data_IF_406539356469
#
_entry.id   IF_406539356469
#
_cell.length_a   1.000
_cell.length_b   1.000
_cell.length_c   1.000
_cell.angle_alpha   90.00
_cell.angle_beta   90.00
_cell.angle_gamma   90.00
#
_symmetry.space_group_name_H-M   'P 1'
#
loop_
_entity.id
_entity.type
_entity.pdbx_description
1 polymer ?
#
# COMPACT_ATOMS: atom_id res chain seq x y z
N UNK A 1 57.64 -45.14 -1.92
CA UNK A 1 56.14 -44.54 -1.49
C UNK A 1 56.00 -42.75 -2.39
N UNK A 2 55.13 -42.59 -3.06
CA UNK A 2 54.40 -41.97 -3.97
C UNK A 2 53.72 -40.95 -3.57
N UNK A 3 54.65 -39.84 -3.98
CA UNK A 3 53.67 -38.63 -3.59
C UNK A 3 54.16 -37.42 -4.60
N UNK A 4 53.15 -37.49 -5.52
CA UNK A 4 53.44 -36.37 -6.62
C UNK A 4 52.91 -35.28 -6.63
N UNK A 5 53.61 -34.16 -6.48
CA UNK A 5 52.83 -32.91 -6.20
C UNK A 5 52.34 -32.41 -7.81
N UNK A 6 50.73 -31.95 -8.02
CA UNK A 6 50.33 -31.28 -8.69
C UNK A 6 50.01 -30.25 -8.89
N UNK A 7 51.42 -29.12 -9.70
CA UNK A 7 50.98 -27.32 -9.51
C UNK A 7 50.09 -27.48 -10.21
N UNK A 8 48.64 -26.56 -10.71
CA UNK A 8 48.39 -26.65 -11.90
C UNK A 8 48.29 -24.77 -11.81
N UNK A 9 48.59 -24.30 -13.05
CA UNK A 9 48.70 -23.02 -13.33
C UNK A 9 47.49 -23.06 -14.28
N UNK A 10 46.43 -22.00 -13.95
CA UNK A 10 45.96 -21.25 -15.34
C UNK A 10 45.44 -19.99 -15.49
N UNK A 11 45.33 -19.01 -15.68
CA UNK A 11 44.81 -17.69 -15.72
C UNK A 11 43.51 -17.54 -16.86
N UNK A 12 42.60 -16.39 -16.39
CA UNK A 12 42.10 -15.86 -17.71
C UNK A 12 42.38 -14.40 -17.75
N UNK A 13 43.21 -13.83 -18.68
CA UNK A 13 42.91 -13.07 -19.67
C UNK A 13 42.02 -11.99 -19.60
N UNK A 14 42.53 -10.65 -19.85
CA UNK A 14 41.98 -9.22 -19.37
C UNK A 14 42.43 -8.92 -21.29
N UNK A 15 41.51 -8.40 -21.71
CA UNK A 15 41.67 -6.92 -22.91
C UNK A 15 39.76 -7.78 -23.41
N UNK A 16 39.36 -6.31 -23.85
CA UNK A 16 39.63 -4.94 -24.15
C UNK A 16 38.61 -4.55 -24.57
N UNK A 17 38.01 -3.10 -24.27
CA UNK A 17 37.60 -1.43 -24.85
C UNK A 17 36.70 -1.68 -26.49
N UNK A 18 35.82 -1.15 -26.12
CA UNK A 18 35.27 0.37 -26.45
C UNK A 18 34.75 0.60 -28.43
N UNK A 19 33.89 0.96 -28.28
CA UNK A 19 33.48 2.21 -28.72
C UNK A 19 32.14 2.12 -29.86
N UNK A 20 31.27 2.81 -29.75
CA UNK A 20 31.62 4.62 -30.48
C UNK A 20 29.84 5.15 -30.82
N UNK A 21 29.80 6.49 -29.96
CA UNK A 21 28.93 7.57 -30.37
C UNK A 21 27.15 7.38 -31.23
N UNK A 22 26.50 8.02 -30.85
CA UNK A 22 26.19 9.39 -30.96
C UNK A 22 24.89 9.61 -32.63
N UNK A 23 24.14 10.09 -32.44
CA UNK A 23 23.32 11.26 -33.19
C UNK A 23 21.92 11.41 -32.36
N UNK A 24 21.58 12.28 -31.68
CA UNK A 24 20.93 13.89 -31.79
C UNK A 24 19.83 13.98 -32.83
N UNK A 25 18.28 14.28 -31.67
CA UNK A 25 17.72 15.59 -32.25
C UNK A 25 16.88 15.65 -33.10
N UNK A 26 15.64 15.81 -32.98
CA UNK A 26 14.67 16.13 -33.86
C UNK A 26 13.51 16.50 -32.84
N UNK A 27 13.42 17.88 -32.47
CA UNK A 27 11.98 18.70 -32.36
C UNK A 27 12.02 19.57 -33.46
N UNK A 28 10.32 19.41 -33.72
CA UNK A 28 9.90 20.94 -33.79
C UNK A 28 8.44 21.26 -32.91
N UNK A 29 8.78 21.95 -32.52
CA UNK A 29 7.18 22.93 -32.65
C UNK A 29 8.01 24.22 -33.71
N UNK A 30 7.02 25.36 -33.91
CA UNK A 30 5.20 25.52 -33.24
C UNK A 30 4.53 26.10 -34.22
N UNK A 31 3.05 26.96 -33.74
CA UNK A 31 2.90 27.90 -33.97
C UNK A 31 1.16 28.05 -34.78
N UNK A 32 0.38 28.56 -33.44
CA UNK A 32 -0.25 29.76 -33.72
C UNK A 32 -1.98 29.62 -34.14
N UNK A 33 -2.52 30.68 -33.75
CA UNK A 33 -3.82 30.93 -33.76
C UNK A 33 -5.50 30.61 -33.02
N UNK A 34 -6.06 30.96 -32.62
CA UNK A 34 -6.61 32.81 -32.04
C UNK A 34 -7.66 32.97 -31.49
N UNK A 35 -7.75 34.12 -31.37
CA UNK A 35 -9.17 34.90 -30.71
C UNK A 35 -10.54 34.46 -31.22
N UNK A 36 -11.95 34.55 -30.83
CA UNK A 36 -11.77 35.14 -29.65
C UNK A 36 -14.06 35.39 -29.89
N UNK A 37 -14.03 35.54 -28.91
CA UNK A 37 -16.14 36.54 -28.83
C UNK A 37 -16.61 35.60 -27.96
N UNK A 38 -17.10 35.97 -26.50
CA UNK A 38 -17.98 37.18 -25.97
C UNK A 38 -19.74 36.05 -26.15
N UNK A 39 -20.14 36.47 -25.00
CA UNK A 39 -21.75 35.76 -24.62
C UNK A 39 -22.32 35.95 -23.39
N UNK A 40 -21.95 37.44 -22.99
CA UNK A 40 -21.69 37.52 -21.49
C UNK A 40 -23.58 37.73 -21.26
N UNK A 41 -23.65 36.94 -20.40
CA UNK A 41 -25.82 37.50 -19.98
C UNK A 41 -25.64 37.05 -18.57
N UNK A 42 -25.61 38.26 -17.89
CA UNK A 42 -25.73 38.89 -16.24
C UNK A 42 -26.26 38.25 -15.74
N UNK A 43 -26.52 37.54 -14.57
CA UNK A 43 -27.51 37.55 -13.55
C UNK A 43 -26.98 37.77 -12.06
N UNK A 44 -27.43 38.35 -11.52
CA UNK A 44 -26.78 39.07 -10.03
C UNK A 44 -27.67 38.30 -8.94
N UNK A 45 -26.56 38.13 -7.79
CA UNK A 45 -27.17 37.52 -6.57
C UNK A 45 -26.42 36.30 -6.48
N UNK A 46 -25.15 35.66 -5.74
CA UNK A 46 -25.67 35.12 -3.97
C UNK A 46 -23.29 34.90 -4.01
N UNK A 47 -23.37 36.08 -3.03
CA UNK A 47 -22.01 35.64 -2.72
C UNK A 47 -21.80 34.46 -1.74
N UNK A 48 -21.13 33.24 -2.42
CA UNK A 48 -21.68 31.64 -1.74
C UNK A 48 -20.02 31.71 -0.92
N UNK A 49 -19.76 31.41 0.28
CA UNK A 49 -18.05 31.56 0.23
C UNK A 49 -17.62 30.36 -0.43
N UNK A 50 -16.73 30.18 -1.14
CA UNK A 50 -15.89 29.34 -1.75
C UNK A 50 -15.90 27.73 -0.66
N UNK A 51 -16.25 27.04 -1.60
CA UNK A 51 -15.86 25.66 -1.36
C UNK A 51 -15.02 25.37 -2.22
N UNK A 52 -13.98 24.92 -1.21
CA UNK A 52 -13.00 25.05 -1.91
C UNK A 52 -12.83 23.11 -2.44
N UNK A 53 -12.75 23.18 -4.01
CA UNK A 53 -12.36 22.27 -4.62
C UNK A 53 -11.59 21.35 -4.31
N UNK A 54 -12.29 20.36 -3.70
CA UNK A 54 -11.29 19.11 -3.01
C UNK A 54 -10.95 18.22 -3.86
N UNK A 55 -9.73 18.32 -4.47
CA UNK A 55 -8.86 17.37 -4.81
C UNK A 55 -8.43 16.00 -3.80
N UNK A 56 -8.60 14.75 -3.88
CA UNK A 56 -8.32 14.11 -2.99
C UNK A 56 -7.15 13.59 -2.70
N UNK A 57 -6.06 14.08 -3.53
CA UNK A 57 -4.62 13.93 -3.62
C UNK A 57 -3.81 14.56 -1.97
N UNK A 58 -3.40 14.15 -1.20
CA UNK A 58 -2.35 14.12 -0.87
C UNK A 58 -2.46 15.77 0.32
N UNK A 59 -3.83 15.36 1.19
CA UNK A 59 -3.56 16.98 2.09
C UNK A 59 -2.41 16.57 3.36
N UNK A 60 -1.74 17.35 3.69
CA UNK A 60 -0.86 17.38 4.56
C UNK A 60 -1.18 18.64 5.74
N UNK A 61 -0.04 18.25 6.57
CA UNK A 61 -0.56 19.22 8.26
C UNK A 61 0.55 19.41 8.58
N UNK A 62 0.84 20.75 9.21
CA UNK A 62 2.33 20.43 9.45
C UNK A 62 2.36 21.60 10.91
N UNK A 63 2.98 21.36 11.78
CA UNK A 63 3.40 21.54 12.71
C UNK A 63 4.91 21.71 13.61
N UNK A 64 5.19 23.03 13.80
CA UNK A 64 6.65 23.12 14.25
C UNK A 64 6.68 22.79 16.30
N UNK A 65 7.79 22.69 16.46
CA UNK A 65 7.77 21.80 17.97
C UNK A 65 9.29 21.79 18.22
N UNK A 66 9.37 22.79 19.72
CA UNK A 66 10.92 22.56 20.24
C UNK A 66 10.73 21.71 21.10
N UNK A 67 12.05 20.59 20.49
CA UNK A 67 12.54 19.94 21.53
C UNK A 67 13.41 20.32 22.72
N UNK A 68 12.97 20.49 24.07
CA UNK A 68 13.77 20.71 25.08
C UNK A 68 14.68 19.71 25.09
N UNK A 69 16.07 19.52 25.75
CA UNK A 69 17.02 19.23 26.65
C UNK A 69 16.34 18.02 27.57
N UNK A 70 16.45 16.76 27.43
CA UNK A 70 16.07 15.55 28.53
C UNK A 70 14.87 14.51 27.73
N UNK A 71 14.22 14.62 28.72
CA UNK A 71 12.40 13.88 28.17
C UNK A 71 11.44 15.36 27.88
N UNK A 72 10.18 14.84 26.87
CA UNK A 72 9.25 15.74 26.97
C UNK A 72 8.07 15.48 26.32
N UNK A 73 7.20 16.17 26.34
CA UNK A 73 5.83 15.73 25.67
C UNK A 73 4.80 17.15 25.55
N UNK A 74 4.60 16.81 24.01
CA UNK A 74 3.69 18.25 23.80
C UNK A 74 2.15 17.55 22.45
N UNK A 75 1.24 18.25 23.12
CA UNK A 75 0.64 17.82 21.99
C UNK A 75 -0.22 19.20 20.93
N UNK A 76 0.03 18.63 19.94
CA UNK A 76 0.09 19.36 18.30
C UNK A 76 -1.59 19.09 17.63
N UNK A 77 -2.39 20.29 18.37
CA UNK A 77 -3.45 20.69 17.62
C UNK A 77 -3.67 20.52 16.10
N UNK A 78 -3.85 19.53 14.93
CA UNK A 78 -4.03 19.89 13.77
C UNK A 78 -5.47 19.94 13.32
N UNK A 79 -5.54 20.31 12.11
CA UNK A 79 -6.46 20.50 11.57
C UNK A 79 -7.46 19.68 11.41
N UNK A 80 -9.18 19.25 11.29
CA UNK A 80 -9.94 18.20 10.90
C UNK A 80 -9.52 17.79 9.62
N UNK A 81 -9.54 16.20 9.70
CA UNK A 81 -9.73 15.38 8.41
C UNK A 81 -10.98 15.24 7.97
N UNK A 82 -11.46 15.24 6.93
CA UNK A 82 -12.49 14.56 6.63
C UNK A 82 -12.79 13.79 5.58
N UNK A 83 -13.32 12.34 5.61
CA UNK A 83 -12.95 11.59 5.01
C UNK A 83 -14.85 11.18 4.10
N UNK A 84 -14.91 11.31 3.11
CA UNK A 84 -16.27 11.41 2.11
C UNK A 84 -17.01 9.67 2.46
N UNK A 85 -16.27 9.17 2.39
CA UNK A 85 -16.20 7.63 2.47
C UNK A 85 -15.40 6.90 2.89
N UNK A 86 -15.57 5.92 4.07
CA UNK A 86 -15.13 5.08 4.24
C UNK A 86 -13.74 4.39 3.68
N UNK A 87 -12.60 4.84 4.05
CA UNK A 87 -11.56 4.53 3.58
C UNK A 87 -10.14 3.78 4.45
N UNK A 88 -9.41 3.56 3.81
CA UNK A 88 -7.98 2.85 4.20
C UNK A 88 -6.95 3.76 3.98
N UNK A 89 -7.00 4.02 5.51
CA UNK A 89 -5.99 5.14 5.06
C UNK A 89 -4.56 5.06 6.44
N UNK A 90 -3.26 5.30 5.12
CA UNK A 90 -2.35 5.17 5.97
C UNK A 90 -0.95 6.67 5.98
N UNK A 91 -0.86 7.17 7.40
CA UNK A 91 -0.24 8.23 7.79
C UNK A 91 0.95 8.42 7.80
N UNK A 92 2.06 9.06 7.32
CA UNK A 92 3.25 9.36 7.04
C UNK A 92 3.46 10.51 7.35
N UNK A 93 3.87 10.75 8.75
CA UNK A 93 5.13 11.87 9.67
C UNK A 93 6.57 12.30 8.93
N UNK A 94 6.70 13.07 8.24
CA UNK A 94 8.01 13.54 7.36
C UNK A 94 8.23 14.56 8.97
N UNK A 95 9.62 14.25 9.39
CA UNK A 95 10.19 15.29 10.34
C UNK A 95 11.80 16.09 9.36
N UNK A 96 11.37 17.65 9.61
CA UNK A 96 12.35 18.29 9.41
C UNK A 96 13.47 19.16 10.21
N UNK A 97 14.21 19.10 9.99
CA UNK A 97 15.15 19.63 11.79
C UNK A 97 15.31 21.35 10.73
N UNK A 98 14.93 22.29 11.80
CA UNK A 98 15.23 23.55 11.27
C UNK A 98 15.97 24.12 11.81
N UNK A 99 16.68 23.76 13.34
CA UNK A 99 17.69 24.41 13.81
C UNK A 99 17.96 23.38 15.00
N UNK A 100 19.29 23.70 15.63
CA UNK A 100 19.93 22.49 16.26
C UNK A 100 20.86 21.63 16.14
N UNK A 101 21.85 21.50 16.76
CA UNK A 101 22.34 20.24 16.48
C UNK A 101 22.81 19.27 17.70
N UNK A 102 21.57 18.45 17.88
CA UNK A 102 21.55 17.59 18.96
C UNK A 102 20.98 16.13 18.51
N UNK A 103 21.57 14.96 19.76
CA UNK A 103 21.06 13.50 19.31
C UNK A 103 19.27 13.43 19.73
N UNK A 104 18.50 13.04 19.24
CA UNK A 104 17.23 12.84 19.85
C UNK A 104 16.56 11.42 18.79
N UNK A 105 15.10 11.56 19.67
CA UNK A 105 14.52 10.11 19.20
C UNK A 105 12.66 10.80 19.37
N UNK A 106 12.51 10.90 18.30
CA UNK A 106 10.83 11.58 18.22
C UNK A 106 9.95 10.53 17.88
N UNK A 107 8.90 10.30 19.19
CA UNK A 107 7.92 9.13 19.01
C UNK A 107 6.41 10.23 18.89
N UNK A 108 5.68 9.93 18.13
CA UNK A 108 4.33 10.57 18.26
C UNK A 108 3.04 9.81 18.36
N UNK A 109 1.51 9.92 18.81
CA UNK A 109 0.18 9.28 18.58
C UNK A 109 -0.66 10.02 18.18
N UNK A 110 -1.24 9.42 17.26
CA UNK A 110 -1.91 10.39 16.19
C UNK A 110 -3.40 10.57 16.78
N UNK A 111 -3.89 11.04 17.27
CA UNK A 111 -5.72 10.91 17.97
C UNK A 111 -6.49 11.77 16.74
N UNK A 112 -7.73 10.87 16.32
CA UNK A 112 -8.66 11.16 15.57
C UNK A 112 -10.07 11.06 16.13
N UNK A 113 -10.35 11.91 16.51
CA UNK A 113 -11.71 12.67 17.40
C UNK A 113 -13.00 12.42 16.45
N UNK A 114 -13.52 12.00 16.39
CA UNK A 114 -14.50 11.78 15.26
C UNK A 114 -16.03 11.87 16.01
N UNK A 115 -17.39 12.43 16.16
CA UNK A 115 -18.97 12.39 16.91
C UNK A 115 -19.20 10.60 17.03
N UNK A 116 -18.90 9.95 16.46
CA UNK A 116 -19.28 8.66 16.24
C UNK A 116 -17.79 7.76 17.04
N UNK A 117 -16.78 7.68 16.37
CA UNK A 117 -15.85 6.78 16.36
C UNK A 117 -14.71 8.12 16.85
N UNK A 118 -13.56 7.30 17.76
CA UNK A 118 -12.54 7.53 17.78
C UNK A 118 -11.23 6.67 17.19
N UNK A 119 -10.15 7.11 16.49
CA UNK A 119 -8.85 6.35 16.30
C UNK A 119 -7.49 6.59 17.16
N UNK A 120 -6.89 5.89 17.11
CA UNK A 120 -5.40 6.15 17.99
C UNK A 120 -4.71 5.26 16.82
N UNK A 121 -3.64 6.16 16.46
CA UNK A 121 -2.62 5.38 15.74
C UNK A 121 -1.30 5.80 16.36
N UNK A 122 -0.35 4.74 16.96
CA UNK A 122 1.10 5.00 17.25
C UNK A 122 1.98 4.70 16.62
N UNK A 123 2.55 5.63 16.28
CA UNK A 123 3.84 5.97 15.60
C UNK A 123 5.53 6.52 16.69
N UNK A 124 5.94 4.96 16.86
CA UNK A 124 7.53 5.08 17.77
C UNK A 124 8.28 4.70 16.73
N UNK A 125 9.34 5.96 17.35
CA UNK A 125 10.44 5.66 16.67
C UNK A 125 10.34 7.01 15.10
N UNK A 126 8.93 7.87 15.36
CA UNK A 126 9.34 9.18 14.35
C UNK A 126 10.54 8.83 12.96
N UNK A 127 11.48 9.65 13.87
CA UNK A 127 12.40 10.08 14.03
C UNK A 127 13.33 9.78 14.95
N UNK A 128 14.35 9.86 14.45
CA UNK A 128 15.71 9.77 15.49
C UNK A 128 17.47 10.04 14.69
N UNK A 129 18.40 10.89 15.55
CA UNK A 129 19.42 11.25 14.98
C UNK A 129 20.33 11.13 16.16
N UNK A 130 21.21 10.35 15.77
CA UNK A 130 22.80 9.66 16.52
C UNK A 130 22.36 8.92 18.12
N UNK A 131 21.32 8.18 18.17
CA UNK A 131 20.15 7.83 19.00
C UNK A 131 19.72 6.52 18.32
N UNK A 132 19.88 5.30 19.13
CA UNK A 132 19.32 4.02 18.42
C UNK A 132 18.01 4.12 18.70
N UNK A 133 16.71 4.20 17.82
CA UNK A 133 15.44 3.98 18.28
C UNK A 133 14.90 2.56 17.51
N UNK A 134 14.48 1.58 18.69
CA UNK A 134 14.11 0.28 18.36
C UNK A 134 12.89 0.07 18.31
N UNK A 135 12.18 -0.62 17.28
CA UNK A 135 10.68 -0.79 17.18
C UNK A 135 10.67 -2.17 17.17
N UNK A 136 9.69 -2.62 17.66
CA UNK A 136 9.24 -3.99 17.86
C UNK A 136 9.11 -4.23 16.11
N UNK A 137 9.45 -5.19 15.79
CA UNK A 137 9.09 -5.65 14.63
C UNK A 137 7.08 -6.10 14.42
N UNK A 138 6.62 -5.38 14.44
CA UNK A 138 4.85 -5.43 14.26
C UNK A 138 4.61 -4.48 13.37
N UNK A 139 3.64 -4.60 12.45
CA UNK A 139 2.92 -3.79 11.63
C UNK A 139 2.17 -2.80 12.56
N UNK A 140 2.32 -1.53 12.31
CA UNK A 140 1.40 -0.58 13.26
C UNK A 140 -0.14 -0.38 12.03
N UNK A 141 -1.17 -0.46 12.69
CA UNK A 141 -2.19 0.01 11.59
C UNK A 141 -2.52 1.46 11.43
N UNK A 142 -2.52 2.08 10.74
CA UNK A 142 -2.52 4.03 10.32
C UNK A 142 -0.96 3.80 9.98
N UNK A 143 -0.29 3.62 9.93
CA UNK A 143 1.18 4.11 10.12
C UNK A 143 2.06 3.13 9.14
N UNK A 144 2.05 2.00 9.33
CA UNK A 144 3.09 0.55 8.77
C UNK A 144 2.01 0.00 7.24
N UNK A 145 0.74 -0.39 7.92
CA UNK A 145 -0.41 -0.86 7.36
C UNK A 145 -1.28 0.18 6.97
N UNK A 146 -2.19 0.21 5.82
CA UNK A 146 -3.71 0.91 5.73
C UNK A 146 -4.62 0.75 7.07
N UNK A 147 -5.25 1.37 7.60
CA UNK A 147 -6.50 1.47 8.68
C UNK A 147 -7.77 1.61 8.24
N UNK A 148 -8.59 1.25 8.44
CA UNK A 148 -10.19 1.31 8.26
C UNK A 148 -10.65 2.30 9.04
N UNK A 149 -10.90 3.80 8.41
CA UNK A 149 -11.24 4.62 8.89
C UNK A 149 -12.77 5.02 8.41
N UNK A 150 -13.87 4.89 9.16
CA UNK A 150 -15.32 5.39 8.60
C UNK A 150 -15.27 6.54 7.98
N UNK A 151 -16.17 6.95 7.35
CA UNK A 151 -16.86 7.85 6.99
C UNK A 151 -17.35 8.87 7.70
N UNK A 152 -16.79 10.42 7.72
CA UNK A 152 -16.70 11.82 8.82
C UNK A 152 -15.96 12.24 8.85
N UNK A 153 -16.05 13.21 9.90
CA UNK A 153 -15.28 14.48 10.25
C UNK A 153 -14.65 14.61 11.37
N UNK A 154 -13.08 14.42 11.58
CA UNK A 154 -12.26 13.77 12.48
C UNK A 154 -11.08 15.24 12.87
N UNK A 155 -11.45 15.91 14.43
CA UNK A 155 -10.54 16.45 14.84
C UNK A 155 -9.24 15.64 14.92
N UNK A 156 -7.91 16.43 14.50
CA UNK A 156 -6.86 15.84 14.23
C UNK A 156 -5.95 16.20 15.45
N UNK A 157 -5.27 15.49 16.24
CA UNK A 157 -4.26 15.51 17.11
C UNK A 157 -2.96 15.01 17.42
N UNK A 158 -1.72 15.31 17.53
CA UNK A 158 -0.49 14.92 17.03
C UNK A 158 0.31 15.09 18.70
N UNK A 159 -0.01 13.91 19.79
CA UNK A 159 0.69 13.97 20.89
C UNK A 159 1.92 13.73 20.40
N UNK A 160 3.12 14.00 20.38
CA UNK A 160 4.45 13.74 20.02
C UNK A 160 5.37 13.74 21.64
N UNK A 161 6.46 12.88 21.62
CA UNK A 161 7.14 12.62 23.18
C UNK A 161 8.69 12.55 22.15
N UNK A 162 9.63 13.25 23.41
CA UNK A 162 10.84 12.78 22.85
C UNK A 162 12.01 12.76 23.52
N UNK A 163 12.86 12.32 23.37
CA UNK A 163 14.25 12.37 24.61
C UNK A 163 15.42 12.75 23.39
N UNK A 164 15.84 14.08 24.36
CA UNK A 164 16.98 15.26 23.31
C UNK A 164 18.10 14.88 23.92
N UNK A 165 19.66 15.44 23.56
CA UNK A 165 20.88 15.78 24.27
C UNK A 165 20.81 17.35 24.38
N UNK A 166 19.83 17.99 23.64
CA UNK A 166 19.73 19.68 23.36
C UNK A 166 18.70 19.92 23.14
N UNK A 167 18.72 21.38 23.02
CA UNK A 167 17.29 22.29 22.54
C UNK A 167 18.08 22.10 21.01
N UNK A 168 16.53 21.67 20.53
CA UNK A 168 16.11 22.00 18.71
C UNK A 168 14.71 21.88 18.03
N UNK A 169 14.59 22.74 16.81
CA UNK A 169 13.34 22.85 16.21
C UNK A 169 13.12 22.02 15.63
N UNK A 170 11.88 21.18 15.55
CA UNK A 170 11.78 20.68 14.21
C UNK A 170 10.66 21.47 13.63
N UNK A 171 10.10 20.57 12.56
CA UNK A 171 8.71 20.58 11.52
C UNK A 171 8.29 19.14 11.24
N UNK A 172 6.93 19.19 11.97
CA UNK A 172 6.49 17.81 11.95
C UNK A 172 5.31 17.87 10.57
N UNK A 173 5.45 17.22 9.36
CA UNK A 173 4.27 17.03 8.66
C UNK A 173 3.95 15.75 8.21
N UNK A 174 2.49 15.87 8.74
CA UNK A 174 1.40 14.63 8.95
C UNK A 174 1.44 14.60 7.23
N UNK A 175 1.35 13.62 6.80
CA UNK A 175 0.86 13.18 5.27
C UNK A 175 0.01 12.41 5.79
N UNK A 176 -1.15 11.94 4.95
CA UNK A 176 -1.94 10.80 4.39
C UNK A 176 -2.18 10.34 3.06
N UNK A 177 -2.41 9.46 3.06
CA UNK A 177 -2.68 8.47 1.79
C UNK A 177 -4.23 7.83 1.80
N UNK A 178 -4.64 7.63 0.92
CA UNK A 178 -5.86 6.42 0.73
C UNK A 178 -5.03 5.18 0.70
N UNK A 179 -4.53 4.45 1.50
CA UNK A 179 -4.31 3.23 1.37
C UNK A 179 -4.61 2.30 0.14
N UNK A 180 -4.15 1.86 -0.80
CA UNK A 180 -4.34 0.82 -2.16
C UNK A 180 -5.46 -0.31 -1.11
N UNK A 181 -6.50 -1.09 -2.09
CA UNK A 181 -7.20 -1.79 -1.31
C UNK A 181 -6.98 -3.16 -2.08
N UNK A 182 -7.51 -4.24 -1.58
CA UNK A 182 -7.15 -5.51 -2.60
C UNK A 182 -8.00 -4.88 -4.23
N UNK A 183 -7.56 -5.37 -5.11
CA UNK A 183 -8.22 -5.33 -6.54
C UNK A 183 -8.30 -6.86 -6.32
N UNK A 184 -9.44 -7.07 -7.17
CA UNK A 184 -9.80 -8.15 -8.28
C UNK A 184 -9.90 -8.26 -9.44
N UNK A 185 -9.10 -9.17 -10.67
CA UNK A 185 -9.76 -8.46 -11.74
C UNK A 185 -10.10 -9.98 -12.36
N UNK A 186 -11.07 -10.11 -13.21
CA UNK A 186 -11.60 -11.24 -13.75
C UNK A 186 -10.62 -11.47 -15.16
N UNK A 187 -9.55 -12.77 -15.19
CA UNK A 187 -9.20 -13.28 -16.07
C UNK A 187 -10.11 -13.56 -17.20
N UNK A 188 -10.04 -13.99 -18.73
CA UNK A 188 -11.02 -14.56 -19.70
C UNK A 188 -10.32 -15.73 -19.67
N UNK A 189 -9.45 -15.86 -19.55
CA UNK A 189 -8.86 -17.37 -19.71
C UNK A 189 -7.55 -17.84 -18.66
N UNK A 190 -7.35 -19.00 -18.01
CA UNK A 190 -6.57 -19.31 -17.15
C UNK A 190 -5.31 -18.85 -17.60
N UNK A 191 -4.26 -17.97 -16.89
CA UNK A 191 -3.06 -17.28 -17.47
C UNK A 191 -2.54 -18.62 -16.72
N UNK A 192 -0.84 -18.80 -17.60
CA UNK A 192 0.16 -19.60 -17.37
C UNK A 192 0.94 -19.11 -16.00
N UNK A 193 1.10 -20.20 -15.17
CA UNK A 193 1.78 -20.44 -14.08
C UNK A 193 3.20 -21.55 -13.80
N UNK A 194 4.56 -21.10 -13.63
CA UNK A 194 5.39 -22.28 -13.78
C UNK A 194 5.12 -23.31 -12.80
N UNK A 195 4.14 -22.58 -11.44
CA UNK A 195 3.62 -23.70 -10.73
C UNK A 195 2.65 -23.36 -10.04
N UNK A 196 1.91 -23.84 -9.76
CA UNK A 196 0.68 -24.11 -9.01
C UNK A 196 0.40 -24.70 -7.77
N UNK A 197 -0.02 -23.31 -6.68
CA UNK A 197 0.06 -23.96 -5.22
C UNK A 197 -1.27 -23.95 -4.36
N UNK A 198 -1.58 -25.12 -3.97
CA UNK A 198 -2.96 -25.25 -3.67
C UNK A 198 -3.18 -24.72 -2.42
N UNK A 199 -4.44 -24.02 -2.52
CA UNK A 199 -4.32 -23.50 -0.95
C UNK A 199 -5.17 -24.24 0.05
N UNK A 200 -4.93 -25.11 1.02
CA UNK A 200 -5.22 -25.77 2.54
C UNK A 200 -7.06 -25.86 2.28
N UNK A 201 -7.34 -27.14 2.41
CA UNK A 201 -8.46 -27.36 1.91
C UNK A 201 -8.74 -27.99 0.44
N UNK A 202 -8.07 -27.61 -0.28
CA UNK A 202 -8.48 -28.22 -1.46
C UNK A 202 -8.45 -29.83 -2.02
N UNK A 203 -8.89 -30.26 -2.72
CA UNK A 203 -9.13 -31.53 -3.14
C UNK A 203 -8.85 -32.00 -5.09
N UNK A 204 -9.34 -33.35 -4.61
CA UNK A 204 -9.72 -33.43 -6.55
C UNK A 204 -10.78 -33.42 -6.62
N UNK A 205 -12.15 -32.75 -6.44
CA UNK A 205 -12.91 -32.23 -6.74
C UNK A 205 -13.67 -31.13 -6.74
N UNK A 206 -12.55 -30.16 -6.29
CA UNK A 206 -12.60 -28.51 -5.88
C UNK A 206 -11.23 -28.58 -5.81
N UNK A 207 -10.59 -27.67 -6.36
CA UNK A 207 -9.23 -26.85 -5.70
C UNK A 207 -9.41 -24.79 -6.36
N UNK A 208 -8.35 -24.45 -4.89
CA UNK A 208 -8.01 -22.96 -5.48
C UNK A 208 -6.55 -22.43 -5.20
N UNK A 209 -5.94 -22.35 -6.44
CA UNK A 209 -4.22 -22.49 -6.59
C UNK A 209 -4.30 -21.10 -6.72
N UNK A 210 -2.96 -20.61 -6.46
CA UNK A 210 -2.07 -19.25 -6.60
C UNK A 210 -0.91 -19.51 -7.12
N UNK A 211 -0.39 -18.73 -7.85
CA UNK A 211 1.53 -18.67 -8.53
C UNK A 211 2.41 -18.69 -7.94
N UNK A 212 2.04 -17.92 -6.68
CA UNK A 212 3.05 -18.02 -5.65
C UNK A 212 2.57 -17.55 -3.66
N UNK A 213 3.22 -17.71 -3.02
CA UNK A 213 3.10 -17.15 -1.75
C UNK A 213 3.41 -15.69 -1.40
N UNK A 214 4.57 -15.43 -2.15
CA UNK A 214 5.26 -14.33 -1.84
C UNK A 214 5.42 -13.25 -3.06
N UNK A 215 5.29 -12.80 -3.12
CA UNK A 215 5.70 -11.62 -4.43
C UNK A 215 5.76 -10.00 -3.69
N UNK A 216 7.33 -9.03 -4.45
CA UNK A 216 7.05 -7.61 -4.71
C UNK A 216 5.82 -6.94 -5.07
N UNK A 217 5.76 -5.74 -4.12
CA UNK A 217 5.09 -5.02 -4.76
C UNK A 217 5.58 -3.88 -5.94
N UNK A 218 4.47 -3.98 -7.04
CA UNK A 218 5.37 -2.55 -8.30
C UNK A 218 5.22 -1.57 -8.31
N UNK A 219 5.16 -0.83 -9.45
CA UNK A 219 5.04 0.12 -9.28
C UNK A 219 4.39 0.58 -9.01
N UNK A 220 2.81 0.34 -9.23
CA UNK A 220 1.62 0.82 -8.45
C UNK A 220 1.52 0.14 -6.85
N UNK A 221 2.87 0.32 -6.17
CA UNK A 221 2.59 -0.45 -4.91
C UNK A 221 1.70 -1.52 -4.69
N UNK A 222 1.20 -2.42 -5.43
CA UNK A 222 0.62 -3.35 -5.09
C UNK A 222 1.15 -4.88 -6.16
N UNK A 223 1.53 -6.24 -5.15
CA UNK A 223 1.68 -6.98 -5.88
C UNK A 223 0.70 -8.05 -6.24
N UNK A 224 1.04 -8.66 -7.69
CA UNK A 224 -0.04 -9.31 -8.27
C UNK A 224 0.11 -10.64 -7.76
N UNK A 225 -0.97 -11.77 -7.81
CA UNK A 225 -0.91 -13.12 -7.64
C UNK A 225 -2.13 -12.79 -8.86
N UNK A 226 -1.82 -14.58 -9.33
CA UNK A 226 -2.96 -15.52 -10.25
C UNK A 226 -3.41 -16.51 -9.02
N UNK A 227 -4.88 -16.19 -9.33
CA UNK A 227 -5.57 -17.63 -8.95
C UNK A 227 -6.67 -18.05 -9.81
N UNK A 228 -6.58 -19.39 -9.68
CA UNK A 228 -7.22 -20.31 -10.20
C UNK A 228 -8.05 -21.16 -9.36
N UNK A 229 -9.56 -21.11 -9.97
CA UNK A 229 -10.47 -21.58 -9.14
C UNK A 229 -10.86 -22.80 -10.08
N UNK A 230 -11.46 -24.24 -9.53
CA UNK A 230 -12.06 -25.01 -10.21
C UNK A 230 -12.59 -26.00 -9.54
N UNK A 231 -14.21 -26.57 -9.80
CA UNK A 231 -14.70 -27.59 -9.46
C UNK A 231 -15.36 -28.25 -10.68
N UNK A 232 -15.39 -29.51 -9.84
CA UNK A 232 -16.17 -30.99 -10.52
C UNK A 232 -17.06 -31.04 -10.25
N UNK A 233 -18.05 -30.56 -10.94
CA UNK A 233 -19.75 -30.77 -10.36
C UNK A 233 -20.21 -32.41 -11.39
N UNK A 234 -20.29 -33.72 -10.67
CA UNK A 234 -20.93 -34.87 -11.52
C UNK A 234 -22.19 -34.74 -11.59
N UNK A 235 -22.68 -34.79 -13.02
CA UNK A 235 -24.08 -34.87 -13.29
C UNK A 235 -24.44 -33.16 -14.02
N UNK A 236 -23.61 -32.11 -13.98
CA UNK A 236 -24.02 -31.18 -14.27
C UNK A 236 -24.81 -30.56 -13.03
N UNK A 237 -24.33 -29.19 -12.31
CA UNK A 237 -24.77 -28.28 -11.52
C UNK A 237 -26.23 -27.67 -12.32
N UNK A 238 -27.39 -28.22 -11.84
CA UNK A 238 -28.71 -27.51 -11.79
C UNK A 238 -28.76 -26.64 -10.73
N UNK A 239 -27.84 -25.73 -10.46
CA UNK A 239 -27.51 -24.52 -9.61
C UNK A 239 -26.46 -23.84 -9.58
N UNK A 240 -26.25 -22.31 -9.56
CA UNK A 240 -25.16 -21.92 -9.82
C UNK A 240 -24.10 -22.00 -8.65
N UNK A 241 -23.02 -21.90 -8.69
CA UNK A 241 -21.87 -22.66 -8.18
C UNK A 241 -21.54 -20.83 -7.23
N UNK A 242 -21.91 -21.25 -6.10
CA UNK A 242 -21.76 -19.70 -5.02
C UNK A 242 -20.16 -19.68 -4.35
N UNK A 243 -19.39 -18.80 -5.00
CA UNK A 243 -17.83 -18.65 -4.48
C UNK A 243 -18.05 -17.21 -3.75
N UNK A 244 -17.06 -16.65 -3.54
CA UNK A 244 -16.72 -15.63 -3.04
C UNK A 244 -15.03 -15.94 -1.90
N UNK A 245 -14.32 -14.45 -2.62
CA UNK A 245 -13.13 -14.41 -2.09
C UNK A 245 -12.97 -13.38 -0.74
N UNK A 246 -12.42 -13.53 -0.39
CA UNK A 246 -12.41 -13.07 0.82
C UNK A 246 -10.83 -13.10 1.35
N UNK A 247 -10.50 -11.11 1.57
CA UNK A 247 -8.87 -11.12 2.02
C UNK A 247 -9.02 -10.28 3.39
N UNK A 248 -8.11 -10.45 4.13
CA UNK A 248 -7.98 -10.10 5.60
C UNK A 248 -6.45 -10.01 5.70
N UNK A 249 -5.83 -8.94 6.41
CA UNK A 249 -4.73 -9.23 6.81
C UNK A 249 -4.11 -7.54 5.81
N UNK A 250 -2.74 -7.42 6.59
CA UNK A 250 -2.32 -5.84 6.29
C UNK A 250 -3.32 -4.75 6.52
N UNK A 251 -4.56 -5.22 7.17
CA UNK A 251 -5.12 -3.33 7.62
C UNK A 251 -6.55 -3.74 6.44
N UNK A 252 -6.55 -4.49 5.70
CA UNK A 252 -7.11 -4.71 4.69
C UNK A 252 -8.41 -6.16 5.11
N UNK A 253 -9.61 -5.84 5.11
CA UNK A 253 -10.55 -6.34 5.06
C UNK A 253 -11.60 -6.43 3.75
N UNK A 254 -11.66 -7.24 2.42
CA UNK A 254 -12.09 -7.09 1.71
C UNK A 254 -13.20 -8.71 0.96
N UNK A 255 -14.58 -8.45 0.67
CA UNK A 255 -14.94 -9.73 0.07
C UNK A 255 -15.51 -9.24 -1.24
N UNK A 256 -15.28 -10.71 -2.01
CA UNK A 256 -15.25 -10.40 -3.46
C UNK A 256 -16.16 -11.60 -4.11
N UNK A 257 -17.49 -11.03 -5.02
CA UNK A 257 -17.66 -11.92 -5.33
C UNK A 257 -16.74 -13.17 -6.98
N UNK A 258 -16.63 -14.08 -6.22
CA UNK A 258 -16.02 -15.01 -7.95
C UNK A 258 -16.95 -15.58 -8.68
N UNK A 259 -17.35 -15.26 -9.95
CA UNK A 259 -18.04 -15.68 -10.57
C UNK A 259 -17.09 -16.57 -11.98
N UNK A 260 -18.19 -17.94 -11.15
CA UNK A 260 -17.53 -19.23 -12.31
C UNK A 260 -18.43 -19.25 -13.61
N UNK A 261 -17.33 -20.13 -14.46
CA UNK A 261 -17.94 -20.38 -15.86
C UNK A 261 -17.91 -21.68 -16.30
N UNK A 262 -19.30 -22.05 -16.27
CA UNK A 262 -19.09 -23.47 -16.42
C UNK A 262 -18.13 -24.12 -17.94
N UNK A 263 -17.50 -25.30 -17.94
CA UNK A 263 -16.47 -25.60 -18.85
C UNK A 263 -17.05 -27.10 -19.39
N UNK A 264 -17.74 -28.01 -19.26
CA UNK A 264 -18.22 -29.30 -19.24
C UNK A 264 -18.65 -29.61 -17.65
N UNK A 265 -17.69 -30.66 -17.59
CA UNK A 265 -18.80 -31.14 -15.95
C UNK A 265 -17.53 -30.20 -15.17
N UNK A 266 -17.17 -28.94 -15.10
CA UNK A 266 -16.13 -27.94 -14.23
C UNK A 266 -17.43 -26.72 -14.21
N UNK A 267 -16.83 -26.11 -13.21
CA UNK A 267 -16.68 -24.60 -13.08
C UNK A 267 -15.09 -24.22 -12.90
N UNK A 268 -15.30 -23.34 -13.61
CA UNK A 268 -13.64 -22.42 -13.66
C UNK A 268 -13.58 -20.75 -13.40
N UNK A 269 -12.84 -20.24 -12.69
CA UNK A 269 -12.29 -18.70 -12.52
C UNK A 269 -11.19 -18.86 -12.73
N UNK A 270 -10.71 -17.50 -13.23
CA UNK A 270 -9.35 -16.72 -13.21
C UNK A 270 -9.49 -15.67 -13.04
N UNK A 271 -8.04 -15.24 -11.87
CA UNK A 271 -8.34 -14.10 -11.56
C UNK A 271 -7.17 -13.45 -11.09
N UNK A 272 -6.85 -12.37 -11.30
CA UNK A 272 -5.64 -11.65 -10.92
C UNK A 272 -5.77 -10.25 -9.49
N UNK A 273 -5.39 -11.22 -8.54
CA UNK A 273 -5.71 -10.71 -6.78
C UNK A 273 -4.15 -9.57 -7.05
N UNK A 274 -4.18 -8.56 -6.52
CA UNK A 274 -3.49 -7.24 -6.35
C UNK A 274 -3.98 -6.84 -5.11
N UNK A 275 -2.81 -7.12 -4.40
CA UNK A 275 -2.45 -7.31 -3.33
C UNK A 275 -1.33 -5.68 -2.65
N UNK A 276 -2.02 -4.87 -1.47
CA UNK A 276 -0.53 -4.13 -1.05
C UNK A 276 0.31 -4.27 -0.40
N UNK A 277 1.60 -3.63 0.38
CA UNK A 277 2.51 -4.29 1.34
C UNK A 277 1.74 -5.59 2.71
N UNK A 278 2.14 -6.02 2.89
CA UNK A 278 2.09 -6.53 4.35
C UNK A 278 1.36 -8.28 4.03
N UNK A 279 1.19 -9.50 5.56
CA UNK A 279 0.60 -10.00 5.55
C UNK A 279 -0.89 -10.82 5.59
N UNK A 280 -1.29 -11.53 4.20
CA UNK A 280 -2.62 -11.56 4.08
C UNK A 280 -3.21 -12.99 4.24
N UNK A 281 -4.58 -13.10 5.32
CA UNK A 281 -4.98 -14.39 5.08
C UNK A 281 -6.08 -14.56 3.90
N UNK A 282 -6.01 -15.37 2.75
CA UNK A 282 -6.88 -15.34 1.66
C UNK A 282 -7.37 -16.72 1.67
N UNK A 283 -8.78 -16.27 1.62
CA UNK A 283 -9.89 -17.24 2.09
C UNK A 283 -10.94 -17.34 0.65
N UNK A 284 -10.91 -18.48 -0.01
CA UNK A 284 -12.22 -18.60 -1.08
C UNK A 284 -13.15 -19.61 0.03
N UNK A 285 -14.54 -19.03 -0.45
CA UNK A 285 -15.73 -19.69 0.35
C UNK A 285 -16.50 -20.38 -0.84
N UNK A 286 -15.86 -21.54 -1.07
CA UNK A 286 -17.10 -22.77 -2.28
C UNK A 286 -18.04 -23.73 -1.52
N UNK A 287 -19.48 -23.16 -1.52
CA UNK A 287 -20.17 -23.89 -0.95
C UNK A 287 -20.47 -24.20 0.29
N UNK A 288 -20.04 -23.19 1.16
CA UNK A 288 -19.85 -23.31 2.67
C UNK A 288 -18.58 -23.97 3.40
N UNK A 289 -17.46 -24.62 2.12
CA UNK A 289 -16.20 -24.87 2.18
C UNK A 289 -15.27 -23.85 2.10
N UNK A 290 -14.34 -23.26 3.04
CA UNK A 290 -13.58 -22.74 2.91
C UNK A 290 -12.25 -23.02 2.84
N UNK A 291 -11.39 -22.58 1.68
CA UNK A 291 -9.98 -22.90 1.48
C UNK A 291 -9.43 -21.80 2.01
N UNK A 292 -7.75 -21.57 2.01
CA UNK A 292 -7.76 -21.04 2.72
C UNK A 292 -5.62 -20.95 1.70
N UNK A 293 -5.21 -19.86 2.09
CA UNK A 293 -3.78 -19.48 2.00
C UNK A 293 -3.50 -18.12 2.76
N UNK A 294 -1.80 -18.45 3.12
CA UNK A 294 -1.21 -17.27 3.53
C UNK A 294 -0.93 -16.49 2.45
N UNK A 295 -0.57 -15.82 1.90
CA UNK A 295 0.34 -14.44 1.14
C UNK A 295 0.59 -13.19 1.74
N UNK A 296 2.12 -13.00 1.26
CA UNK A 296 2.52 -11.93 1.69
C UNK A 296 3.52 -11.17 0.59
N UNK A 297 3.17 -9.60 0.76
CA UNK A 297 3.49 -8.82 -0.24
C UNK A 297 4.75 -7.93 0.36
N UNK A 298 6.00 -8.35 -0.53
CA UNK A 298 6.89 -7.43 0.43
C UNK A 298 7.35 -5.75 -0.07
N UNK A 299 7.65 -4.99 0.65
CA UNK A 299 7.60 -3.34 0.18
C UNK A 299 8.68 -3.72 -1.45
N UNK A 300 8.88 -2.70 -2.02
CA UNK A 300 9.86 -2.69 -3.26
C UNK A 300 11.06 -2.74 -3.09
#
# INVERSE_FOLDING_TARGET
MRARTLVLVLAPVFAALASLFILLAFFPEPLAGGHASQGSLASPWASNPTHGSYSPGNAYQSAELTLTAGRGEEVLSLSSINFSESSNVVFKPEVQLLSGNARFILSATLELEGSVRSYKVDMPCVAASGMECFRVMMLIPGFDAPMLIEKGVYSARLRVSWQSSGDLKVRITLRYSLGKTAELEVLPEPPEAPEWIPFNGSTRSYAVQVDGLASRAGEDELASFKLLVWVYVPGGAEGGMQAKLRVEGGGVVEEFPLELRARGPYFEGAYLLKLPPGVYSVTVTLNNKALTATLRVLPR
#
